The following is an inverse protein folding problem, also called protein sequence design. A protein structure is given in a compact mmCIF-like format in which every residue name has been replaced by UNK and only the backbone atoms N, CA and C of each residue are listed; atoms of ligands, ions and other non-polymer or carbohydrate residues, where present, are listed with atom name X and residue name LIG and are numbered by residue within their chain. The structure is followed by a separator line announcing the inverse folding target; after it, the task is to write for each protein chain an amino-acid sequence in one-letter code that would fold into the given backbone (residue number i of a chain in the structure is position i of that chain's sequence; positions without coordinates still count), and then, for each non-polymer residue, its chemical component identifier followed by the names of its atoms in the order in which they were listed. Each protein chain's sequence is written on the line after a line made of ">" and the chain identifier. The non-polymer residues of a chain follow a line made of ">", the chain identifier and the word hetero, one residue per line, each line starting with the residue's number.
data_IF_253952838925
#
_entry.id   IF_253952838925
#
_cell.length_a   1.000
_cell.length_b   1.000
_cell.length_c   1.000
_cell.angle_alpha   90.00
_cell.angle_beta   90.00
_cell.angle_gamma   90.00
#
_symmetry.space_group_name_H-M   'P 1'
#
loop_
_entity.id
_entity.type
_entity.pdbx_description
1 polymer ?
#
# COMPACT_ATOMS: atom_id res chain seq x y z
N UNK A 1 70.89 43.25 29.76
CA UNK A 1 69.85 43.09 28.94
C UNK A 1 70.55 43.31 27.28
N UNK A 2 70.47 41.70 26.83
CA UNK A 2 71.19 41.76 25.19
C UNK A 2 69.98 42.41 24.21
N UNK A 3 70.41 43.41 23.79
CA UNK A 3 69.97 43.90 22.41
C UNK A 3 69.49 43.36 21.52
N UNK A 4 68.86 43.46 20.99
CA UNK A 4 68.37 42.71 19.39
C UNK A 4 69.42 42.91 18.37
N UNK A 5 70.04 42.02 18.29
CA UNK A 5 71.42 41.84 17.12
C UNK A 5 70.62 42.29 15.66
N UNK A 6 71.87 43.10 15.25
CA UNK A 6 71.33 43.55 13.10
C UNK A 6 70.81 41.99 12.86
N UNK A 7 71.67 40.80 12.86
CA UNK A 7 71.36 39.43 12.17
C UNK A 7 70.01 38.61 12.60
N UNK A 8 69.37 39.14 13.81
CA UNK A 8 68.16 38.54 14.10
C UNK A 8 66.98 39.60 13.79
N UNK A 9 67.18 41.45 14.03
CA UNK A 9 66.76 42.00 13.05
C UNK A 9 66.25 41.84 11.60
N UNK A 10 67.02 41.34 10.98
CA UNK A 10 67.21 40.67 9.43
C UNK A 10 66.13 39.52 9.46
N UNK A 11 66.53 38.75 10.36
CA UNK A 11 65.74 37.19 10.00
C UNK A 11 64.35 37.97 10.48
N UNK A 12 64.15 38.56 11.26
CA UNK A 12 63.06 38.71 11.75
C UNK A 12 61.81 39.82 10.60
N UNK A 13 62.66 40.72 9.97
CA UNK A 13 62.09 41.36 8.87
C UNK A 13 61.57 40.45 7.55
N UNK A 14 62.96 39.41 7.22
CA UNK A 14 62.88 38.58 6.05
C UNK A 14 61.69 37.81 6.08
N UNK A 15 61.65 36.90 7.62
CA UNK A 15 60.38 36.13 7.76
C UNK A 15 58.98 36.83 7.92
N UNK A 16 58.77 37.63 7.74
CA UNK A 16 57.02 38.77 7.67
C UNK A 16 57.24 39.26 6.25
N UNK A 17 58.21 39.70 5.62
CA UNK A 17 58.38 39.73 4.03
C UNK A 17 58.06 38.75 3.42
N UNK A 18 58.39 37.39 3.97
CA UNK A 18 57.98 36.11 2.71
C UNK A 18 56.81 35.97 3.05
N UNK A 19 56.29 36.16 4.49
CA UNK A 19 55.08 35.46 4.65
C UNK A 19 53.86 36.74 3.94
N UNK A 20 54.41 37.61 3.58
CA UNK A 20 53.77 38.74 2.99
C UNK A 20 53.47 38.55 1.80
N UNK A 21 54.69 37.52 0.96
CA UNK A 21 54.37 37.59 -0.50
C UNK A 21 54.03 36.06 -0.45
N UNK A 22 53.24 35.53 0.20
CA UNK A 22 52.95 34.27 0.41
C UNK A 22 51.46 33.94 0.80
N UNK A 23 51.08 35.30 0.47
CA UNK A 23 49.49 35.81 0.35
C UNK A 23 48.90 35.70 1.74
N UNK A 24 49.61 36.21 3.41
CA UNK A 24 49.22 36.01 4.30
C UNK A 24 48.73 37.80 4.50
N UNK A 25 47.70 37.58 5.57
CA UNK A 25 47.41 39.37 5.34
C UNK A 25 48.74 40.04 6.52
N UNK A 26 48.79 41.15 6.46
CA UNK A 26 49.23 42.13 7.30
C UNK A 26 48.55 41.92 8.87
N UNK A 27 49.03 42.53 10.17
CA UNK A 27 48.58 42.16 10.91
C UNK A 27 47.60 42.52 12.13
N UNK A 28 46.93 43.40 11.20
CA UNK A 28 45.33 44.37 10.95
C UNK A 28 44.78 43.58 9.45
N UNK A 29 44.98 43.31 8.96
CA UNK A 29 44.43 42.96 7.69
C UNK A 29 43.76 41.39 7.52
N UNK A 30 42.15 41.37 7.04
CA UNK A 30 41.76 39.90 7.06
C UNK A 30 42.60 39.29 5.76
N UNK A 31 43.01 37.67 6.59
CA UNK A 31 42.95 36.55 5.68
C UNK A 31 41.88 35.42 5.84
N UNK A 32 42.11 34.64 4.08
CA UNK A 32 40.63 33.76 4.25
C UNK A 32 41.73 32.40 5.51
N UNK A 33 42.98 32.15 5.56
CA UNK A 33 43.25 31.59 6.46
C UNK A 33 43.64 31.80 8.36
N UNK A 34 42.57 32.89 8.19
CA UNK A 34 42.59 33.08 9.94
C UNK A 34 43.83 33.92 10.67
N UNK A 35 45.30 33.92 9.87
CA UNK A 35 46.36 34.08 10.24
C UNK A 35 47.25 35.31 9.54
N UNK A 36 47.65 35.98 10.48
CA UNK A 36 48.82 36.79 9.80
C UNK A 36 50.08 36.79 9.99
N UNK A 37 50.01 37.18 8.82
CA UNK A 37 51.71 36.81 8.45
C UNK A 37 52.79 37.08 9.62
N UNK A 38 52.62 38.12 10.56
CA UNK A 38 53.23 37.87 11.64
C UNK A 38 53.06 36.60 12.63
N UNK A 39 51.98 35.96 12.35
CA UNK A 39 51.85 34.98 13.33
C UNK A 39 52.68 33.62 12.64
N UNK A 40 52.33 34.03 11.34
CA UNK A 40 53.33 32.80 10.47
C UNK A 40 54.53 32.85 10.45
N UNK A 41 54.93 34.12 10.37
CA UNK A 41 56.62 34.50 10.76
C UNK A 41 57.20 34.31 12.45
N UNK A 42 56.22 34.40 13.03
CA UNK A 42 56.88 33.94 14.53
C UNK A 42 56.90 32.89 14.74
N UNK A 43 56.20 31.56 14.16
CA UNK A 43 55.97 30.27 14.39
C UNK A 43 56.74 29.60 13.59
N UNK A 44 57.80 30.34 12.25
CA UNK A 44 58.66 29.90 11.65
C UNK A 44 60.13 30.33 12.31
N UNK A 45 60.16 31.36 13.42
CA UNK A 45 61.21 31.83 13.47
C UNK A 45 61.56 31.20 15.38
N UNK A 46 60.26 29.85 15.82
CA UNK A 46 60.43 29.71 16.95
C UNK A 46 60.30 30.91 18.47
N UNK A 47 60.01 31.83 17.66
CA UNK A 47 59.15 33.27 19.14
C UNK A 47 57.82 33.10 18.85
N UNK A 48 57.29 34.14 20.26
CA UNK A 48 56.20 34.37 19.96
C UNK A 48 55.55 35.47 19.81
N UNK A 49 54.26 35.33 18.61
CA UNK A 49 53.93 36.51 17.83
C UNK A 49 54.24 38.18 18.26
N UNK A 50 53.60 38.13 19.61
CA UNK A 50 53.84 39.29 20.28
C UNK A 50 55.19 40.05 20.17
N UNK A 51 56.09 39.35 20.33
CA UNK A 51 57.45 39.40 20.46
C UNK A 51 57.85 39.63 18.97
N UNK A 52 57.33 39.22 18.18
CA UNK A 52 58.06 39.42 16.45
C UNK A 52 57.50 40.70 16.70
N UNK A 53 55.79 40.69 16.44
CA UNK A 53 55.11 42.23 16.14
C UNK A 53 55.70 43.49 17.03
N UNK A 54 56.20 43.45 18.54
CA UNK A 54 57.03 44.47 19.09
C UNK A 54 58.13 45.00 18.19
N UNK A 55 58.86 43.36 17.56
CA UNK A 55 60.24 44.27 16.86
C UNK A 55 60.13 44.56 15.33
N UNK A 56 58.95 44.07 15.09
CA UNK A 56 58.74 44.61 13.46
C UNK A 56 57.65 46.07 13.21
N UNK A 57 57.03 46.25 14.19
CA UNK A 57 55.62 47.42 14.13
C UNK A 57 56.86 49.01 13.55
N UNK A 58 56.16 49.57 12.80
CA UNK A 58 57.01 50.77 12.82
C UNK A 58 57.49 51.81 13.90
N UNK A 59 58.66 52.11 13.49
CA UNK A 59 59.22 52.80 14.97
C UNK A 59 60.05 51.32 16.26
N UNK A 60 59.21 50.47 16.03
CA UNK A 60 60.18 49.26 16.43
C UNK A 60 61.85 49.08 16.55
N UNK A 61 62.12 48.08 17.23
CA UNK A 61 63.35 47.87 17.22
C UNK A 61 64.29 47.54 16.36
N UNK A 62 63.63 47.11 15.60
CA UNK A 62 64.19 46.41 13.63
C UNK A 62 64.38 47.91 12.51
N UNK A 63 63.43 48.63 13.56
CA UNK A 63 63.61 49.65 12.11
C UNK A 63 64.54 51.11 13.20
N UNK A 64 64.40 50.85 14.42
CA UNK A 64 64.77 51.87 15.16
C UNK A 64 66.16 51.97 15.90
N UNK A 65 66.94 50.39 15.74
CA UNK A 65 67.93 50.17 16.30
C UNK A 65 68.48 49.90 14.68
N UNK A 66 68.69 49.17 13.30
CA UNK A 66 69.20 48.66 12.46
C UNK A 66 68.63 49.41 11.25
N UNK A 67 67.87 49.88 10.97
CA UNK A 67 67.18 51.19 10.11
C UNK A 67 66.64 49.72 8.60
N UNK A 68 65.79 48.70 9.16
CA UNK A 68 65.54 47.49 9.13
C UNK A 68 63.59 47.89 8.76
N UNK A 69 62.79 48.46 8.62
CA UNK A 69 61.78 48.56 8.17
C UNK A 69 61.22 47.30 7.26
N UNK A 70 59.65 46.64 7.73
CA UNK A 70 58.99 45.43 6.67
C UNK A 70 58.27 46.30 5.69
N UNK A 71 58.57 45.86 4.31
CA UNK A 71 57.66 46.29 3.77
C UNK A 71 56.33 45.96 3.36
N UNK A 72 55.17 46.27 4.18
CA UNK A 72 53.92 46.01 4.19
C UNK A 72 53.22 46.14 2.87
N UNK A 73 53.37 46.86 1.86
CA UNK A 73 52.99 47.08 0.30
C UNK A 73 53.31 45.43 -0.29
N UNK A 74 54.08 44.44 -0.12
CA UNK A 74 54.15 43.15 -0.49
C UNK A 74 52.81 42.21 -0.23
N UNK A 75 51.98 42.77 0.53
CA UNK A 75 50.34 42.55 0.75
C UNK A 75 49.83 42.01 -0.53
N UNK A 76 49.29 41.32 -1.08
CA UNK A 76 48.35 40.79 -2.27
C UNK A 76 46.84 40.80 -1.42
N UNK A 77 45.94 41.99 -1.90
CA UNK A 77 44.51 42.53 -1.58
C UNK A 77 43.85 40.95 -2.06
N UNK A 78 43.11 40.54 -0.70
CA UNK A 78 42.15 39.23 -0.68
C UNK A 78 41.01 39.85 -1.72
N UNK A 79 40.27 38.68 -2.23
CA UNK A 79 39.30 39.03 -3.48
C UNK A 79 38.08 39.10 -2.42
N UNK A 80 37.20 40.20 -3.02
CA UNK A 80 36.01 40.73 -2.31
C UNK A 80 34.64 39.50 -2.13
N UNK A 81 34.47 39.54 -0.52
CA UNK A 81 33.42 38.19 -0.69
C UNK A 81 32.03 38.83 -0.67
N UNK A 82 31.42 37.63 -1.94
CA UNK A 82 30.55 38.34 -2.37
C UNK A 82 28.99 38.11 -1.23
N UNK A 83 28.18 39.16 -0.83
CA UNK A 83 27.27 39.87 -0.23
C UNK A 83 25.93 38.87 -0.18
N UNK A 84 25.36 38.42 1.38
CA UNK A 84 24.62 37.41 1.82
C UNK A 84 23.44 37.56 0.81
N UNK A 85 22.61 36.45 0.86
CA UNK A 85 21.10 36.02 -0.10
C UNK A 85 20.41 37.05 0.87
N UNK A 86 19.52 37.55 0.40
CA UNK A 86 18.12 38.45 0.97
C UNK A 86 17.37 37.27 1.71
N UNK A 87 17.17 37.95 3.27
CA UNK A 87 15.89 37.09 3.94
C UNK A 87 15.09 36.99 3.15
N UNK A 88 14.46 35.23 3.73
CA UNK A 88 13.43 35.04 2.65
C UNK A 88 11.99 35.72 3.32
N UNK A 89 11.15 35.72 2.78
CA UNK A 89 9.94 36.50 3.09
C UNK A 89 8.88 36.17 3.56
N UNK A 90 8.57 36.54 4.68
CA UNK A 90 8.37 36.46 6.30
C UNK A 90 6.68 35.78 6.03
N UNK A 91 6.10 36.20 4.36
CA UNK A 91 4.60 35.51 4.49
C UNK A 91 5.30 33.87 3.67
N UNK A 92 6.06 34.02 3.24
CA UNK A 92 6.43 32.60 2.74
C UNK A 92 6.95 31.25 3.77
N UNK A 93 7.88 32.20 4.80
CA UNK A 93 8.05 31.45 5.80
C UNK A 93 7.23 31.06 6.89
N UNK A 94 5.91 31.75 7.28
CA UNK A 94 4.93 31.83 7.58
C UNK A 94 3.57 30.19 7.22
N UNK A 95 3.67 30.88 5.41
CA UNK A 95 3.22 29.28 5.01
C UNK A 95 3.70 27.76 4.91
N UNK A 96 5.14 28.17 4.59
CA UNK A 96 5.98 26.49 4.78
C UNK A 96 5.47 26.84 6.62
N UNK A 97 5.61 26.99 7.00
CA UNK A 97 5.44 26.60 8.81
C UNK A 97 3.97 26.18 9.06
N UNK A 98 3.30 26.86 8.31
CA UNK A 98 1.79 26.41 8.39
C UNK A 98 1.65 25.03 7.86
N UNK A 99 2.26 24.99 6.62
CA UNK A 99 2.17 23.60 5.80
C UNK A 99 2.50 22.81 6.33
N UNK A 100 4.10 22.27 7.18
CA UNK A 100 4.83 21.67 7.87
C UNK A 100 3.90 21.16 9.34
N UNK A 101 3.32 22.10 9.85
CA UNK A 101 2.68 22.14 10.90
C UNK A 101 0.89 20.78 10.78
N UNK A 102 0.92 21.70 9.21
CA UNK A 102 -0.61 20.51 9.13
C UNK A 102 -0.10 19.29 8.66
N UNK A 103 1.03 19.10 7.48
CA UNK A 103 1.44 17.78 7.38
C UNK A 103 2.51 17.04 8.79
N UNK A 104 2.69 17.36 9.81
CA UNK A 104 3.33 17.06 11.06
C UNK A 104 1.76 16.34 11.21
N UNK A 105 0.76 17.39 11.85
CA UNK A 105 -0.32 16.43 12.47
C UNK A 105 -0.74 15.45 11.64
N UNK A 106 -0.98 15.68 10.39
CA UNK A 106 -1.63 14.82 9.79
C UNK A 106 -0.66 13.63 9.78
N UNK A 107 0.86 13.73 9.94
CA UNK A 107 0.75 12.10 9.78
C UNK A 107 1.13 11.41 11.14
N UNK A 108 0.98 12.60 12.11
CA UNK A 108 0.81 11.81 13.54
C UNK A 108 -0.14 10.87 13.51
N UNK A 109 -1.74 11.61 12.80
CA UNK A 109 -2.88 11.19 12.77
C UNK A 109 -3.08 9.90 11.99
N UNK A 110 -2.50 9.66 11.18
CA UNK A 110 -1.86 8.51 10.10
C UNK A 110 -1.20 7.22 11.00
N UNK A 111 -0.14 7.82 11.61
CA UNK A 111 0.66 6.65 11.95
C UNK A 111 -0.25 5.91 13.49
N UNK A 112 -0.74 7.14 14.17
CA UNK A 112 -1.82 6.57 15.13
C UNK A 112 -2.56 5.68 14.70
N UNK A 113 -3.59 5.40 13.55
CA UNK A 113 -4.27 5.02 13.17
C UNK A 113 -3.84 3.27 12.60
N UNK A 114 -2.63 3.61 11.94
CA UNK A 114 -2.17 2.71 11.37
C UNK A 114 -1.52 1.54 12.75
N UNK A 115 -1.23 2.16 13.46
CA UNK A 115 -0.58 2.06 14.71
C UNK A 115 -2.33 0.98 15.42
N UNK A 116 -3.26 1.70 15.66
CA UNK A 116 -4.23 1.27 15.99
C UNK A 116 -4.96 0.05 14.86
N UNK A 117 -4.88 -0.41 14.28
CA UNK A 117 -4.83 -1.84 13.47
C UNK A 117 -4.33 -2.75 13.49
N UNK A 118 -2.74 -2.37 13.60
CA UNK A 118 -1.77 -3.24 14.37
C UNK A 118 -1.64 -3.84 15.44
N UNK A 119 -2.18 -3.14 16.39
CA UNK A 119 -1.98 -3.24 17.94
C UNK A 119 -3.58 -4.15 18.43
N UNK A 120 -4.92 -3.65 17.57
CA UNK A 120 -5.48 -4.74 17.79
C UNK A 120 -5.50 -6.14 17.46
N UNK A 121 -4.60 -6.07 15.94
CA UNK A 121 -4.11 -7.18 15.27
C UNK A 121 -3.18 -8.33 16.31
N UNK A 122 -2.32 -7.63 17.12
CA UNK A 122 -1.63 -8.88 17.84
C UNK A 122 -2.45 -8.59 18.95
N UNK A 123 -2.96 -7.75 19.58
CA UNK A 123 -3.83 -7.53 21.17
C UNK A 123 -4.71 -8.37 21.22
N UNK A 124 -5.55 -8.46 20.11
CA UNK A 124 -6.74 -9.50 20.15
C UNK A 124 -6.58 -10.75 19.31
N UNK A 125 -5.42 -11.09 18.31
CA UNK A 125 -5.43 -12.18 17.36
C UNK A 125 -4.39 -13.05 17.72
N UNK A 126 -3.09 -12.01 18.56
CA UNK A 126 -2.21 -12.77 18.31
C UNK A 126 -1.49 -13.06 17.48
N UNK A 127 -1.44 -12.37 16.06
CA UNK A 127 -0.85 -11.98 14.99
C UNK A 127 -0.39 -11.08 14.81
N UNK A 128 0.84 -11.12 13.92
CA UNK A 128 1.72 -10.40 13.47
C UNK A 128 1.32 -8.56 12.91
N UNK A 129 1.87 -8.10 13.71
CA UNK A 129 1.32 -6.69 13.25
C UNK A 129 2.11 -5.91 11.92
N UNK A 130 2.80 -6.85 10.98
CA UNK A 130 3.42 -6.87 9.67
C UNK A 130 1.80 -6.32 8.86
N UNK A 131 1.88 -5.79 8.34
CA UNK A 131 1.10 -5.58 7.08
C UNK A 131 1.17 -6.54 5.74
N UNK A 132 0.11 -7.42 5.78
CA UNK A 132 0.18 -8.11 4.56
C UNK A 132 -0.02 -7.66 3.32
N UNK A 133 0.95 -7.31 3.00
CA UNK A 133 0.97 -6.79 1.30
C UNK A 133 0.85 -7.97 0.44
N UNK A 134 -0.07 -8.21 -0.76
CA UNK A 134 -0.24 -9.34 -1.29
C UNK A 134 0.58 -10.09 -1.73
N UNK A 135 0.33 -11.40 -1.70
CA UNK A 135 1.60 -12.37 -1.94
C UNK A 135 1.86 -12.21 -3.54
N UNK A 136 3.24 -11.24 -4.22
CA UNK A 136 3.51 -12.10 -5.36
C UNK A 136 4.22 -13.55 -5.57
N UNK A 137 3.22 -14.08 -6.03
CA UNK A 137 3.42 -15.69 -6.88
C UNK A 137 4.25 -15.44 -7.99
N UNK A 138 5.61 -15.37 -8.09
CA UNK A 138 6.58 -15.69 -9.10
C UNK A 138 7.22 -16.65 -8.98
N UNK A 139 7.31 -18.35 -8.81
CA UNK A 139 7.72 -19.14 -8.76
C UNK A 139 8.39 -19.33 -9.75
N UNK A 140 10.09 -19.03 -9.84
CA UNK A 140 11.04 -19.66 -10.24
C UNK A 140 10.80 -21.02 -11.47
N UNK A 141 10.46 -21.38 -12.65
CA UNK A 141 10.03 -22.80 -13.53
C UNK A 141 11.75 -23.42 -13.28
N UNK A 142 11.40 -24.66 -12.53
CA UNK A 142 12.61 -25.15 -11.79
C UNK A 142 13.70 -25.84 -13.25
N UNK A 143 12.94 -25.67 -14.35
CA UNK A 143 13.55 -26.10 -15.83
C UNK A 143 13.12 -24.78 -16.47
N UNK A 144 14.28 -24.79 -17.85
CA UNK A 144 13.95 -23.60 -18.97
C UNK A 144 12.91 -24.27 -19.79
N UNK A 145 12.40 -25.92 -19.54
CA UNK A 145 11.14 -26.46 -20.32
C UNK A 145 9.96 -27.34 -19.07
N UNK A 146 10.13 -27.02 -17.69
CA UNK A 146 9.60 -27.24 -17.09
C UNK A 146 8.12 -26.37 -17.48
N UNK A 147 6.82 -27.32 -17.25
CA UNK A 147 5.71 -27.00 -17.24
C UNK A 147 5.26 -26.34 -15.95
N UNK A 148 5.62 -24.94 -15.48
CA UNK A 148 4.47 -24.73 -14.74
C UNK A 148 3.29 -24.77 -14.51
N UNK A 149 2.37 -25.39 -13.21
CA UNK A 149 1.13 -24.93 -13.82
C UNK A 149 0.51 -23.99 -13.23
N UNK A 150 -0.77 -23.60 -14.02
CA UNK A 150 -1.43 -22.75 -13.49
C UNK A 150 -1.96 -22.05 -12.57
N UNK A 151 -1.87 -20.66 -11.80
CA UNK A 151 -2.12 -20.48 -10.97
C UNK A 151 -3.98 -20.64 -10.45
N UNK A 152 -4.83 -21.04 -9.95
CA UNK A 152 -6.13 -20.75 -9.77
C UNK A 152 -7.07 -19.13 -8.83
N UNK A 153 -7.38 -18.22 -9.54
CA UNK A 153 -8.57 -17.55 -8.98
C UNK A 153 -9.89 -17.83 -8.28
N UNK A 154 -10.24 -18.02 -7.71
CA UNK A 154 -11.34 -18.29 -6.73
C UNK A 154 -11.95 -17.36 -5.91
N UNK A 155 -12.32 -16.19 -6.70
CA UNK A 155 -12.85 -14.78 -5.75
C UNK A 155 -14.43 -15.53 -5.59
N UNK A 156 -14.31 -15.07 -4.07
CA UNK A 156 -15.74 -15.16 -3.44
C UNK A 156 -16.19 -13.56 -3.00
N UNK A 157 -17.38 -12.96 -3.24
CA UNK A 157 -17.85 -11.98 -3.29
C UNK A 157 -19.03 -12.12 -2.76
N UNK A 158 -19.44 -10.58 -1.98
CA UNK A 158 -20.78 -10.56 -1.87
C UNK A 158 -21.95 -12.01 -1.35
N UNK A 159 -21.21 -12.35 -0.06
CA UNK A 159 -22.15 -13.46 0.58
C UNK A 159 -23.16 -12.89 1.42
N UNK A 160 -23.16 -11.62 1.58
CA UNK A 160 -24.06 -11.36 2.41
C UNK A 160 -24.68 -11.97 3.57
N UNK A 161 -24.07 -12.61 4.08
CA UNK A 161 -24.12 -13.38 5.38
C UNK A 161 -25.33 -12.75 6.04
N UNK A 162 -26.31 -12.89 6.62
CA UNK A 162 -27.59 -12.51 7.38
C UNK A 162 -28.40 -11.82 6.83
N UNK A 163 -28.72 -12.14 5.30
CA UNK A 163 -29.69 -11.76 4.65
C UNK A 163 -30.72 -12.43 4.47
N UNK A 164 -31.95 -12.25 4.64
CA UNK A 164 -33.27 -12.64 4.23
C UNK A 164 -33.72 -11.97 2.70
N UNK A 165 -33.91 -13.47 1.80
CA UNK A 165 -34.71 -13.30 -0.05
C UNK A 165 -36.05 -13.98 0.87
N UNK A 166 -37.03 -13.59 0.59
CA UNK A 166 -38.60 -14.24 0.79
C UNK A 166 -38.83 -14.85 -0.33
N UNK A 167 -39.03 -16.10 -0.48
CA UNK A 167 -39.25 -17.29 -1.76
C UNK A 167 -40.95 -16.35 -2.20
N UNK A 168 -41.69 -15.91 -1.40
CA UNK A 168 -43.25 -15.65 -1.78
C UNK A 168 -43.32 -14.23 -2.56
N UNK A 169 -42.73 -13.39 -1.68
CA UNK A 169 -42.23 -12.12 -2.34
C UNK A 169 -41.28 -12.12 -3.48
N UNK A 170 -40.65 -12.39 -3.43
CA UNK A 170 -39.73 -12.99 -4.99
C UNK A 170 -40.90 -13.86 -6.36
N UNK A 171 -42.27 -13.93 -5.59
CA UNK A 171 -42.86 -15.06 -6.62
C UNK A 171 -42.41 -15.97 -7.19
N UNK A 172 -42.05 -16.90 -6.12
CA UNK A 172 -40.96 -17.81 -5.99
C UNK A 172 -40.03 -18.20 -7.40
N UNK A 173 -38.96 -16.88 -7.54
CA UNK A 173 -37.96 -16.91 -8.12
C UNK A 173 -36.95 -16.66 -7.47
N UNK A 174 -36.41 -16.60 -5.91
CA UNK A 174 -35.42 -17.11 -5.50
C UNK A 174 -35.35 -16.84 -4.17
N UNK A 175 -34.76 -17.20 -3.08
CA UNK A 175 -34.78 -17.12 -1.64
C UNK A 175 -33.34 -17.58 -0.72
N UNK A 176 -33.07 -16.61 -0.26
CA UNK A 176 -31.80 -17.03 0.68
C UNK A 176 -32.48 -16.50 1.98
N UNK A 177 -31.29 -17.27 2.65
CA UNK A 177 -31.22 -17.20 4.30
C UNK A 177 -29.58 -17.58 4.58
N UNK A 178 -29.64 -17.45 5.86
CA UNK A 178 -28.06 -18.43 6.48
C UNK A 178 -28.13 -19.85 6.02
N UNK A 179 -29.17 -20.48 6.20
CA UNK A 179 -28.70 -21.90 5.91
C UNK A 179 -28.91 -22.43 4.49
N UNK A 180 -29.09 -21.30 3.47
CA UNK A 180 -28.72 -21.44 2.02
C UNK A 180 -28.00 -20.88 1.67
N UNK A 181 -27.46 -19.80 2.13
CA UNK A 181 -25.83 -19.20 2.44
C UNK A 181 -24.96 -20.54 2.35
N UNK A 182 -24.96 -21.01 3.95
CA UNK A 182 -23.98 -22.11 3.78
C UNK A 182 -23.77 -23.03 2.67
N UNK A 183 -24.97 -23.60 2.84
CA UNK A 183 -25.28 -24.53 1.20
C UNK A 183 -24.31 -24.19 -0.11
N UNK A 184 -25.03 -22.93 -0.37
CA UNK A 184 -24.88 -22.36 -1.55
C UNK A 184 -22.74 -22.20 -1.54
N UNK A 185 -22.43 -21.48 0.11
CA UNK A 185 -20.88 -22.03 -0.10
C UNK A 185 -20.05 -23.53 -0.42
N UNK A 186 -21.02 -24.24 0.68
CA UNK A 186 -20.12 -25.83 0.61
C UNK A 186 -20.22 -26.21 -0.99
N UNK A 187 -21.15 -25.85 -2.30
CA UNK A 187 -21.72 -26.26 -3.25
C UNK A 187 -20.67 -25.61 -4.18
N UNK A 188 -19.73 -24.37 -3.63
CA UNK A 188 -19.23 -23.44 -4.34
C UNK A 188 -17.50 -23.97 -4.20
N UNK A 189 -17.51 -24.52 -2.99
CA UNK A 189 -15.95 -24.78 -2.86
C UNK A 189 -15.93 -26.39 -3.28
N UNK A 190 -16.87 -27.24 -2.75
CA UNK A 190 -16.77 -28.61 -4.09
C UNK A 190 -16.92 -28.42 -5.31
N UNK A 191 -17.27 -27.59 -5.84
CA UNK A 191 -17.40 -27.50 -6.88
C UNK A 191 -16.16 -27.06 -7.77
N UNK A 192 -15.47 -25.68 -6.69
CA UNK A 192 -13.90 -25.70 -7.65
C UNK A 192 -13.07 -26.49 -7.22
N UNK A 193 -13.18 -27.33 -6.32
CA UNK A 193 -12.42 -29.09 -5.87
C UNK A 193 -12.60 -29.52 -7.06
N UNK A 194 -13.88 -30.38 -7.39
CA UNK A 194 -13.90 -31.03 -9.00
C UNK A 194 -13.66 -30.37 -9.90
N UNK A 195 -13.35 -28.90 -10.31
CA UNK A 195 -13.47 -28.61 -11.33
C UNK A 195 -11.92 -28.53 -11.08
N UNK A 196 -10.69 -28.64 -10.19
CA UNK A 196 -9.39 -28.26 -9.71
C UNK A 196 -9.18 -29.65 -10.44
N UNK A 197 -9.43 -30.53 -10.07
CA UNK A 197 -9.21 -31.96 -10.17
C UNK A 197 -9.94 -33.07 -11.12
N UNK A 198 -10.90 -33.29 -10.52
CA UNK A 198 -11.30 -34.37 -11.59
C UNK A 198 -11.77 -34.22 -13.13
N UNK A 199 -11.82 -32.55 -13.11
CA UNK A 199 -12.11 -31.30 -14.88
C UNK A 199 -10.91 -31.48 -14.91
N UNK A 200 -9.64 -31.00 -14.17
CA UNK A 200 -8.47 -30.54 -14.80
C UNK A 200 -7.85 -31.21 -15.35
N UNK A 201 -7.52 -30.82 -16.48
CA UNK A 201 -6.20 -31.02 -17.83
C UNK A 201 -4.74 -30.70 -17.38
N UNK A 202 -4.02 -31.12 -17.65
CA UNK A 202 -2.13 -30.56 -17.06
C UNK A 202 -1.68 -30.68 -15.75
N UNK A 203 -0.74 -30.12 -15.94
CA UNK A 203 -0.01 -30.06 -14.19
C UNK A 203 -1.37 -29.79 -12.75
N UNK A 204 -0.88 -30.16 -12.11
CA UNK A 204 -1.89 -29.31 -10.90
C UNK A 204 -1.55 -28.18 -10.65
N UNK A 205 -2.34 -27.19 -10.21
CA UNK A 205 -3.00 -25.92 -10.01
C UNK A 205 -1.21 -25.53 -9.04
N UNK A 206 -0.01 -24.76 -9.55
CA UNK A 206 0.95 -23.88 -8.77
C UNK A 206 0.56 -23.25 -7.17
N UNK A 207 -0.51 -22.53 -7.22
CA UNK A 207 -0.83 -21.60 -6.55
C UNK A 207 -2.55 -21.82 -6.42
N UNK A 208 -3.30 -21.62 -5.32
CA UNK A 208 -4.97 -21.15 -5.24
C UNK A 208 -4.81 -20.09 -4.42
N UNK A 209 -5.44 -18.87 -4.77
CA UNK A 209 -5.57 -17.58 -4.77
C UNK A 209 -7.18 -17.38 -4.47
N UNK A 210 -7.77 -17.43 -3.09
CA UNK A 210 -8.96 -17.19 -2.59
C UNK A 210 -9.24 -15.31 -2.19
N UNK A 211 -9.21 -14.74 -3.25
CA UNK A 211 -10.11 -13.38 -3.00
C UNK A 211 -11.14 -13.20 -2.37
N UNK A 212 -11.34 -13.04 -1.18
CA UNK A 212 -12.85 -12.34 0.07
C UNK A 212 -13.15 -11.03 -0.76
N UNK A 213 -13.79 -10.82 -1.24
CA UNK A 213 -14.38 -9.88 -2.34
C UNK A 213 -14.83 -8.72 -1.15
N UNK A 214 -15.17 -8.79 -0.27
CA UNK A 214 -16.39 -7.58 0.18
C UNK A 214 -17.92 -8.26 0.06
N UNK A 215 -18.57 -7.17 1.13
CA UNK A 215 -19.83 -7.71 1.27
C UNK A 215 -19.93 -9.31 1.95
N UNK A 216 -19.14 -10.03 2.85
CA UNK A 216 -19.23 -11.00 3.56
C UNK A 216 -20.13 -11.17 4.26
N UNK A 217 -20.74 -9.69 5.17
CA UNK A 217 -21.46 -10.16 5.85
C UNK A 217 -22.63 -8.43 5.15
N UNK A 218 -24.26 -8.99 5.17
CA UNK A 218 -25.47 -7.96 4.77
C UNK A 218 -24.88 -6.85 5.71
N UNK A 219 -24.42 -6.58 6.77
CA UNK A 219 -24.04 -5.39 7.49
C UNK A 219 -26.21 -4.70 7.58
N UNK A 220 -26.13 -4.01 7.98
CA UNK A 220 -27.09 -2.49 8.32
C UNK A 220 -27.00 -1.74 8.10
N UNK A 221 -26.40 -1.37 6.96
CA UNK A 221 -26.54 -0.44 6.14
C UNK A 221 -27.21 0.53 5.65
N UNK A 222 -28.77 -0.24 5.31
CA UNK A 222 -30.34 0.37 5.39
C UNK A 222 -31.15 -0.04 6.53
N UNK A 223 -31.82 0.91 6.62
CA UNK A 223 -33.16 0.26 7.76
C UNK A 223 -33.38 -0.50 7.34
N UNK A 224 -34.22 -0.85 6.25
CA UNK A 224 -35.09 -1.90 6.07
C UNK A 224 -34.35 -3.84 6.27
N UNK A 225 -32.71 -3.47 6.32
CA UNK A 225 -31.51 -4.74 6.39
C UNK A 225 -31.39 -5.09 8.12
N UNK A 226 -31.85 -3.33 8.89
CA UNK A 226 -31.45 -3.36 9.86
C UNK A 226 -32.45 -4.56 10.40
N UNK A 227 -34.10 -4.23 10.12
CA UNK A 227 -34.89 -4.84 10.40
C UNK A 227 -35.10 -6.00 10.29
N UNK A 228 -35.20 -6.56 9.02
CA UNK A 228 -35.41 -7.87 7.93
C UNK A 228 -34.32 -9.08 7.92
N UNK A 229 -32.82 -8.57 8.58
CA UNK A 229 -32.04 -9.61 8.46
C UNK A 229 -32.22 -10.67 9.46
N UNK A 230 -31.46 -11.95 9.04
CA UNK A 230 -31.72 -13.34 10.25
C UNK A 230 -30.92 -12.88 10.88
N UNK A 231 -30.10 -12.37 10.70
CA UNK A 231 -28.29 -11.47 11.56
C UNK A 231 -27.94 -10.81 11.67
N UNK A 232 -28.43 -10.20 13.25
CA UNK A 232 -27.07 -9.16 13.12
C UNK A 232 -25.58 -9.34 12.36
N UNK A 233 -24.66 -8.29 12.47
CA UNK A 233 -23.43 -8.39 11.94
C UNK A 233 -22.30 -8.74 12.75
N UNK A 234 -22.40 -9.14 14.79
CA UNK A 234 -21.66 -9.64 14.76
C UNK A 234 -22.10 -11.93 15.09
N UNK A 235 -23.30 -11.90 14.89
CA UNK A 235 -23.52 -13.59 14.91
C UNK A 235 -23.21 -13.75 12.83
N UNK A 236 -23.20 -12.78 12.06
CA UNK A 236 -22.98 -12.93 10.85
C UNK A 236 -21.85 -13.13 10.29
N UNK A 237 -20.71 -12.10 10.98
CA UNK A 237 -19.11 -12.48 11.17
C UNK A 237 -18.71 -13.80 11.88
N UNK A 238 -19.45 -14.11 12.75
CA UNK A 238 -19.36 -16.01 13.32
C UNK A 238 -19.55 -16.65 12.38
N UNK A 239 -20.89 -16.40 11.54
CA UNK A 239 -21.39 -17.79 10.58
C UNK A 239 -20.69 -17.69 9.30
N UNK A 240 -20.29 -16.81 8.77
CA UNK A 240 -19.26 -16.41 7.32
C UNK A 240 -17.73 -17.03 7.64
N UNK A 241 -17.62 -16.83 8.73
CA UNK A 241 -15.95 -17.17 9.12
C UNK A 241 -16.22 -18.50 9.44
N UNK A 242 -17.02 -19.29 9.95
CA UNK A 242 -17.35 -20.98 9.87
C UNK A 242 -17.03 -21.68 8.97
N UNK A 243 -18.24 -21.10 7.88
CA UNK A 243 -18.15 -21.41 6.32
C UNK A 243 -17.00 -21.18 5.70
N UNK A 244 -16.86 -20.59 5.81
CA UNK A 244 -15.58 -20.03 4.74
C UNK A 244 -14.09 -20.96 5.46
N UNK A 245 -14.03 -21.01 7.18
CA UNK A 245 -12.98 -21.83 7.49
C UNK A 245 -13.13 -23.34 6.77
N UNK A 246 -14.45 -24.42 6.70
CA UNK A 246 -14.88 -25.53 6.10
C UNK A 246 -14.86 -25.33 4.88
N UNK A 247 -14.80 -24.42 4.31
CA UNK A 247 -14.42 -24.55 2.68
C UNK A 247 -12.96 -24.64 2.22
N UNK A 248 -12.42 -23.65 3.21
CA UNK A 248 -10.55 -23.80 3.11
C UNK A 248 -10.00 -24.78 3.68
N UNK A 249 -10.66 -25.59 4.85
CA UNK A 249 -9.94 -26.97 5.30
C UNK A 249 -10.49 -27.98 4.17
N UNK A 250 -11.42 -28.00 3.69
CA UNK A 250 -11.78 -28.52 1.94
C UNK A 250 -10.50 -28.34 0.66
N UNK A 251 -10.25 -27.45 0.66
CA UNK A 251 -9.17 -26.97 -0.43
C UNK A 251 -7.60 -27.53 0.20
N UNK A 252 -7.16 -26.95 1.84
CA UNK A 252 -6.39 -27.49 2.65
C UNK A 252 -5.94 -28.88 2.43
N UNK A 253 -7.17 -29.68 2.58
CA UNK A 253 -6.98 -31.40 2.69
C UNK A 253 -6.90 -31.93 0.52
N UNK A 254 -7.61 -31.22 0.05
CA UNK A 254 -7.57 -31.74 -1.64
C UNK A 254 -6.36 -31.46 -2.19
N UNK A 255 -5.21 -30.32 -1.80
CA UNK A 255 -4.00 -29.64 -2.35
C UNK A 255 -3.12 -29.56 -1.46
N UNK A 256 -2.45 -30.17 -0.57
CA UNK A 256 -2.01 -30.62 0.22
C UNK A 256 -0.39 -30.26 -0.03
N UNK A 257 0.02 -29.93 -1.48
CA UNK A 257 1.73 -29.49 -1.69
C UNK A 257 1.40 -28.22 -2.33
N UNK A 258 -0.52 -27.93 -2.84
CA UNK A 258 -0.69 -26.38 -3.15
C UNK A 258 -0.43 -25.16 -2.05
N UNK A 259 0.14 -23.76 -2.12
CA UNK A 259 0.06 -22.62 -1.41
C UNK A 259 -1.37 -22.32 -1.60
N UNK A 260 -2.10 -22.00 -0.86
CA UNK A 260 -3.11 -21.27 -0.71
C UNK A 260 -3.24 -19.68 -0.34
N UNK A 261 -3.30 -18.68 -0.82
CA UNK A 261 -2.87 -17.15 -0.66
C UNK A 261 -4.74 -16.70 -0.65
N UNK A 262 -5.15 -16.29 0.63
CA UNK A 262 -6.41 -15.54 1.01
C UNK A 262 -6.26 -14.53 1.03
N UNK A 263 -6.87 -13.54 0.25
CA UNK A 263 -7.14 -11.96 0.09
C UNK A 263 -7.64 -11.66 0.59
N UNK A 264 -8.32 -10.04 1.61
CA UNK A 264 -9.29 -9.84 1.64
C UNK A 264 -9.59 -8.59 1.44
N UNK A 265 -10.41 -7.99 0.76
CA UNK A 265 -11.03 -6.36 0.32
C UNK A 265 -12.15 -6.35 0.56
N UNK A 266 -12.52 -5.55 1.51
CA UNK A 266 -13.72 -5.51 2.26
C UNK A 266 -14.60 -3.97 1.28
N UNK A 267 -16.02 -4.86 1.39
CA UNK A 267 -17.31 -3.94 0.73
C UNK A 267 -17.66 -2.93 1.74
N UNK A 268 -18.93 -2.60 1.13
CA UNK A 268 -19.85 -1.37 1.40
C UNK A 268 -20.94 -1.83 2.73
N UNK A 269 -21.12 -3.65 2.32
CA UNK A 269 -22.46 -3.61 3.26
C UNK A 269 -21.62 -4.14 4.94
N UNK A 270 -20.09 -4.55 4.74
CA UNK A 270 -19.12 -4.74 5.96
C UNK A 270 -18.78 -3.57 6.89
N UNK A 271 -19.29 -1.97 6.37
CA UNK A 271 -18.52 -1.06 7.16
C UNK A 271 -19.61 -1.23 8.26
N UNK A 272 -18.42 -0.73 9.89
CA UNK A 272 -19.13 -0.34 10.65
C UNK A 272 -19.82 1.19 10.83
N UNK A 273 -19.57 2.13 9.91
CA UNK A 273 -19.85 3.16 10.13
C UNK A 273 -21.57 3.32 9.20
N UNK A 274 -22.31 4.23 9.53
CA UNK A 274 -23.64 4.93 8.93
C UNK A 274 -23.25 5.34 7.44
N UNK A 275 -22.87 5.70 6.80
CA UNK A 275 -22.23 6.38 5.78
C UNK A 275 -20.35 6.00 5.23
N UNK A 276 -20.58 5.38 4.13
CA UNK A 276 -18.98 5.10 3.42
C UNK A 276 -18.25 6.09 4.05
N UNK A 277 -17.08 5.87 4.37
CA UNK A 277 -15.67 6.96 4.30
C UNK A 277 -14.70 6.15 3.74
N UNK A 278 -13.77 6.64 3.07
CA UNK A 278 -12.72 6.99 2.50
C UNK A 278 -11.58 6.36 3.56
N UNK A 279 -11.36 7.31 4.67
CA UNK A 279 -10.29 6.78 5.69
C UNK A 279 -10.15 6.02 6.67
N UNK A 280 -9.74 5.02 7.03
CA UNK A 280 -9.86 4.01 7.42
C UNK A 280 -10.66 2.79 6.60
N UNK A 281 -11.53 3.31 5.95
CA UNK A 281 -12.51 1.73 5.30
C UNK A 281 -12.23 0.82 5.28
N UNK A 282 -11.05 0.14 5.58
CA UNK A 282 -11.11 -1.07 5.30
C UNK A 282 -11.11 -1.54 7.21
N UNK A 283 -10.24 -0.55 8.33
CA UNK A 283 -10.48 -0.74 9.59
C UNK A 283 -11.46 -0.65 10.35
N UNK A 284 -12.72 0.03 9.45
CA UNK A 284 -14.19 0.16 9.93
C UNK A 284 -14.65 -1.05 9.18
N UNK A 285 -14.25 -2.60 8.59
CA UNK A 285 -15.20 -3.09 7.92
C UNK A 285 -15.25 -4.30 8.86
N UNK A 286 -16.22 -5.52 9.13
CA UNK A 286 -16.57 -6.33 9.59
C UNK A 286 -16.05 -7.53 8.35
N UNK A 287 -15.54 -7.47 7.37
CA UNK A 287 -14.66 -8.22 6.73
C UNK A 287 -13.32 -8.62 6.74
N UNK A 288 -12.98 -7.22 6.93
CA UNK A 288 -11.91 -7.37 7.55
C UNK A 288 -11.18 -8.31 8.86
N UNK A 289 -12.76 -7.93 9.60
CA UNK A 289 -12.53 -8.80 11.01
C UNK A 289 -12.73 -10.26 10.47
N UNK A 290 -13.39 -10.80 9.65
CA UNK A 290 -14.04 -12.41 9.08
C UNK A 290 -12.50 -12.63 8.70
N UNK A 291 -11.32 -12.07 7.89
CA UNK A 291 -10.37 -12.02 7.29
C UNK A 291 -9.36 -11.93 8.57
N UNK A 292 -9.55 -11.39 9.54
CA UNK A 292 -8.15 -11.57 11.00
C UNK A 292 -8.68 -12.92 11.82
N UNK A 293 -10.14 -13.28 11.95
CA UNK A 293 -10.38 -14.11 12.78
C UNK A 293 -10.31 -15.50 12.11
N UNK A 294 -10.27 -16.26 10.53
CA UNK A 294 -9.59 -16.75 10.01
C UNK A 294 -8.35 -16.87 10.16
N UNK A 295 -7.77 -15.92 9.73
CA UNK A 295 -5.84 -15.64 9.97
C UNK A 295 -5.54 -16.33 11.20
N UNK A 296 -6.41 -15.65 12.23
CA UNK A 296 -5.99 -16.17 13.79
C UNK A 296 -6.19 -17.65 14.17
N UNK A 297 -7.11 -18.51 13.35
CA UNK A 297 -7.70 -19.87 13.36
C UNK A 297 -6.49 -20.51 13.04
N UNK A 298 -6.27 -20.10 11.83
CA UNK A 298 -5.01 -20.95 11.01
C UNK A 298 -3.79 -20.67 11.52
N UNK A 299 -3.14 -19.72 12.38
CA UNK A 299 -2.24 -19.32 12.92
C UNK A 299 -2.35 -20.19 14.40
N UNK A 300 -3.42 -20.15 15.16
CA UNK A 300 -3.65 -21.41 15.86
C UNK A 300 -3.08 -22.95 15.67
N UNK A 301 -3.30 -22.88 14.52
CA UNK A 301 -3.12 -24.68 14.08
C UNK A 301 -1.87 -24.57 13.62
N UNK A 302 -0.91 -23.32 13.22
CA UNK A 302 0.27 -23.10 13.03
C UNK A 302 0.12 -23.83 11.90
N UNK A 303 -0.78 -23.57 10.54
CA UNK A 303 -0.62 -23.93 9.04
C UNK A 303 0.25 -23.38 8.34
N UNK A 304 0.96 -23.81 7.83
CA UNK A 304 1.92 -22.90 6.65
C UNK A 304 1.58 -22.81 5.28
N UNK A 305 0.92 -23.68 4.87
CA UNK A 305 0.20 -23.44 3.35
C UNK A 305 -0.72 -22.68 2.85
N UNK A 306 -1.34 -22.09 4.21
CA UNK A 306 -2.52 -21.18 3.63
C UNK A 306 -2.12 -19.60 4.27
N UNK A 307 -1.75 -18.24 3.80
CA UNK A 307 -1.45 -17.69 4.22
C UNK A 307 -2.71 -16.64 3.49
N UNK A 308 -2.55 -15.33 4.69
CA UNK A 308 -3.47 -14.42 4.81
C UNK A 308 -2.79 -12.62 3.96
N UNK A 309 -3.88 -12.25 3.62
CA UNK A 309 -3.74 -10.66 3.10
C UNK A 309 -5.08 -10.08 3.31
N UNK A 310 -5.24 -8.83 4.01
CA UNK A 310 -5.94 -7.57 3.90
C UNK A 310 -5.14 -6.32 4.09
N UNK A 311 -5.21 -5.96 2.52
CA UNK A 311 -4.55 -4.40 2.75
C UNK A 311 -5.60 -3.30 3.00
N UNK A 312 -4.57 -2.29 3.96
CA UNK A 312 -5.15 -1.14 4.09
C UNK A 312 -5.97 -0.34 2.79
N UNK A 313 -5.29 -0.09 2.37
CA UNK A 313 -6.11 0.33 1.23
C UNK A 313 -7.40 0.11 0.60
N UNK A 314 -7.93 -1.18 1.28
CA UNK A 314 -8.78 -1.72 0.51
C UNK A 314 -9.20 -2.49 -1.12
N UNK A 315 -7.90 -2.01 -1.59
CA UNK A 315 -7.57 -2.64 -2.88
C UNK A 315 -6.67 -3.83 -2.88
N UNK A 316 -6.67 -4.70 -3.50
CA UNK A 316 -5.34 -5.62 -3.23
C UNK A 316 -4.42 -5.54 -4.82
N UNK A 317 -3.73 -5.24 -5.14
CA UNK A 317 -2.65 -5.42 -6.74
C UNK A 317 -1.55 -6.63 -6.11
N UNK A 318 -2.12 -7.91 -6.91
CA UNK A 318 -1.70 -9.10 -6.82
C UNK A 318 -0.61 -9.12 -8.23
N UNK A 319 0.55 -9.36 -8.10
CA UNK A 319 0.96 -10.10 -9.17
C UNK A 319 1.20 -11.95 -9.29
N UNK A 320 0.50 -12.86 -10.52
CA UNK A 320 0.49 -13.92 -10.55
C UNK A 320 0.88 -14.61 -11.66
N UNK A 321 1.95 -15.29 -12.05
CA UNK A 321 2.84 -15.83 -12.95
C UNK A 321 3.11 -15.20 -13.76
N UNK A 322 3.60 -13.92 -13.31
CA UNK A 322 3.81 -12.50 -14.21
C UNK A 322 2.79 -11.17 -14.42
N UNK A 323 1.55 -11.86 -14.05
CA UNK A 323 0.32 -10.80 -14.26
C UNK A 323 -0.17 -9.91 -13.44
N UNK A 324 -0.61 -8.99 -13.72
CA UNK A 324 -0.84 -7.80 -12.66
C UNK A 324 -2.34 -8.00 -12.33
N UNK A 325 -2.70 -8.56 -11.14
CA UNK A 325 -4.05 -8.79 -11.10
C UNK A 325 -4.61 -7.89 -9.66
N UNK A 326 -5.96 -7.27 -10.00
CA UNK A 326 -6.39 -5.88 -8.91
C UNK A 326 -7.63 -6.57 -8.56
N UNK A 327 -7.27 -6.35 -7.54
CA UNK A 327 -8.77 -6.87 -6.88
C UNK A 327 -9.53 -5.77 -6.11
N UNK A 328 -10.59 -5.20 -6.55
CA UNK A 328 -11.46 -4.04 -5.41
C UNK A 328 -12.73 -4.55 -5.63
N UNK A 329 -13.46 -4.07 -4.26
CA UNK A 329 -14.83 -5.05 -4.61
C UNK A 329 -15.80 -4.38 -5.32
N UNK A 330 -15.51 -2.76 -5.65
CA UNK A 330 -16.16 -2.31 -7.15
C UNK A 330 -17.09 -0.88 -6.70
N UNK A 331 -17.61 -0.39 -5.45
CA UNK A 331 -18.14 0.40 -5.05
C UNK A 331 -17.28 1.90 -4.61
N UNK A 332 -15.75 1.47 -5.22
CA UNK A 332 -15.42 2.77 -4.74
C UNK A 332 -14.55 2.90 -6.30
N UNK A 333 -15.16 2.13 -7.26
CA UNK A 333 -14.06 2.47 -8.64
C UNK A 333 -14.71 3.49 -9.45
N UNK A 334 -14.98 5.19 -8.74
CA UNK A 334 -15.41 6.16 -9.11
C UNK A 334 -16.01 6.39 -10.23
N UNK A 335 -17.21 5.33 -10.72
CA UNK A 335 -18.48 5.26 -11.60
C UNK A 335 -19.26 4.90 -10.93
N UNK A 336 -20.32 5.91 -10.92
CA UNK A 336 -22.08 5.39 -10.57
C UNK A 336 -22.83 6.03 -11.71
N UNK A 337 -24.17 5.19 -11.64
CA UNK A 337 -25.71 5.58 -12.21
C UNK A 337 -25.26 5.16 -13.80
N UNK A 338 -27.02 4.89 -14.20
CA UNK A 338 -27.19 5.21 -16.10
C UNK A 338 -26.22 4.93 -16.80
N UNK A 339 -26.58 3.36 -17.71
CA UNK A 339 -26.39 2.89 -18.86
C UNK A 339 -27.40 2.54 -19.87
N UNK A 340 -28.59 2.89 -19.04
CA UNK A 340 -29.89 2.72 -19.87
C UNK A 340 -29.40 0.99 -20.05
N UNK A 341 -30.62 0.31 -21.33
CA UNK A 341 -30.44 -1.33 -21.28
C UNK A 341 -28.81 -1.93 -21.08
N UNK A 342 -27.56 -1.19 -21.70
CA UNK A 342 -26.60 -1.82 -21.05
C UNK A 342 -26.42 -2.07 -19.87
N UNK A 343 -26.95 -1.44 -18.58
CA UNK A 343 -26.94 -1.58 -17.52
C UNK A 343 -25.46 -1.79 -16.39
N UNK A 344 -25.31 -2.83 -15.71
CA UNK A 344 -24.23 -2.70 -14.58
C UNK A 344 -22.82 -2.75 -15.84
N UNK A 345 -22.57 -3.51 -16.42
CA UNK A 345 -21.70 -3.53 -17.24
C UNK A 345 -21.11 -2.24 -17.58
N UNK A 346 -21.35 -1.38 -18.01
CA UNK A 346 -20.88 -0.05 -18.26
C UNK A 346 -20.63 0.72 -17.69
N UNK A 347 -21.21 0.92 -16.29
CA UNK A 347 -20.68 0.99 -15.03
C UNK A 347 -19.28 0.70 -14.63
N UNK A 348 -19.68 -0.63 -14.23
CA UNK A 348 -18.27 -1.63 -13.97
C UNK A 348 -17.01 -1.27 -15.21
N UNK A 349 -17.01 -1.50 -16.30
CA UNK A 349 -16.27 -0.83 -17.29
C UNK A 349 -15.91 0.09 -17.54
N UNK A 350 -16.74 1.44 -17.66
CA UNK A 350 -15.74 2.87 -16.89
C UNK A 350 -15.23 2.94 -15.41
N UNK A 351 -15.74 2.44 -14.73
CA UNK A 351 -14.60 2.03 -13.57
C UNK A 351 -13.39 1.23 -13.41
N UNK A 352 -13.32 0.04 -14.28
CA UNK A 352 -12.11 -0.59 -14.47
C UNK A 352 -11.18 0.43 -15.33
N UNK A 353 -11.67 1.04 -16.58
CA UNK A 353 -11.04 1.94 -16.95
C UNK A 353 -10.26 3.62 -16.37
N UNK A 354 -10.93 3.39 -15.38
CA UNK A 354 -10.21 4.51 -14.21
C UNK A 354 -9.23 4.22 -13.53
N UNK A 355 -9.65 3.11 -12.95
CA UNK A 355 -8.30 2.36 -12.11
C UNK A 355 -7.08 1.53 -12.81
N UNK A 356 -7.43 1.50 -14.41
CA UNK A 356 -6.26 1.64 -15.45
C UNK A 356 -5.45 3.21 -15.27
N UNK A 357 -6.27 4.21 -15.79
CA UNK A 357 -5.24 4.89 -15.53
C UNK A 357 -5.02 5.70 -13.92
N UNK A 358 -5.34 5.67 -13.08
CA UNK A 358 -4.97 6.18 -11.73
C UNK A 358 -3.49 4.84 -11.86
N UNK A 359 -3.43 3.74 -11.43
CA UNK A 359 -2.28 2.30 -11.58
C UNK A 359 -1.32 3.39 -12.68
N UNK A 360 -1.94 3.17 -13.91
CA UNK A 360 -0.48 3.95 -14.91
C UNK A 360 -0.07 5.45 -14.72
N UNK A 361 -0.80 5.69 -13.79
CA UNK A 361 -0.09 7.29 -13.28
C UNK A 361 0.93 6.88 -12.17
N UNK A 362 0.80 5.76 -11.30
CA UNK A 362 1.83 5.40 -10.65
C UNK A 362 2.97 4.59 -11.54
N UNK A 363 2.99 4.46 -12.76
CA UNK A 363 3.75 3.73 -13.45
C UNK A 363 3.47 1.88 -13.44
N UNK A 364 2.25 1.55 -12.49
CA UNK A 364 1.77 -0.05 -12.97
C UNK A 364 0.70 -0.22 -13.89
N UNK A 365 0.79 -1.39 -14.50
CA UNK A 365 0.58 -1.91 -15.25
C UNK A 365 -0.82 -2.84 -14.96
N UNK A 366 -1.61 -2.74 -15.31
CA UNK A 366 -3.20 -3.55 -15.06
C UNK A 366 -3.23 -4.60 -15.66
N UNK A 367 -3.08 -5.74 -15.51
CA UNK A 367 -3.58 -6.94 -16.60
C UNK A 367 -4.81 -7.49 -16.52
N UNK A 368 -5.34 -7.42 -15.08
CA UNK A 368 -6.79 -7.87 -14.86
C UNK A 368 -7.40 -7.01 -13.40
N UNK A 369 -8.95 -6.68 -13.79
CA UNK A 369 -9.49 -6.35 -12.75
C UNK A 369 -10.48 -7.27 -12.27
N UNK A 370 -10.62 -7.66 -11.22
CA UNK A 370 -11.67 -8.29 -10.92
C UNK A 370 -12.34 -7.51 -9.66
N UNK A 371 -13.40 -7.33 -9.81
CA UNK A 371 -14.89 -6.93 -8.80
C UNK A 371 -16.01 -7.79 -8.36
N UNK A 372 -16.71 -7.18 -6.96
CA UNK A 372 -17.69 -8.16 -6.76
C UNK A 372 -19.11 -6.74 -7.28
N UNK A 373 -19.31 -6.34 -6.05
CA UNK A 373 -20.46 -5.42 -6.14
C UNK A 373 -21.81 -5.32 -6.88
N UNK A 374 -21.67 -5.71 -8.25
CA UNK A 374 -22.38 -5.65 -9.12
C UNK A 374 -23.43 -6.60 -9.14
N UNK A 375 -23.06 -7.60 -8.55
CA UNK A 375 -24.38 -9.40 -8.23
C UNK A 375 -24.26 -9.94 -9.48
N UNK A 376 -23.50 -9.39 -10.78
CA UNK A 376 -24.15 -9.93 -11.75
C UNK A 376 -22.54 -10.31 -12.52
N UNK A 377 -22.40 -11.74 -12.82
CA UNK A 377 -20.95 -12.61 -13.18
C UNK A 377 -21.03 -11.75 -14.48
N UNK A 378 -19.85 -11.37 -15.40
CA UNK A 378 -19.69 -10.63 -16.32
C UNK A 378 -17.76 -10.96 -16.52
N UNK A 379 -17.56 -11.26 -17.97
CA UNK A 379 -16.68 -10.69 -18.66
C UNK A 379 -16.22 -9.70 -19.47
N UNK A 380 -15.48 -8.91 -19.09
CA UNK A 380 -15.58 -7.66 -19.60
C UNK A 380 -13.93 -7.16 -19.68
N UNK A 381 -13.85 -5.89 -20.83
CA UNK A 381 -12.17 -6.02 -21.58
C UNK A 381 -11.57 -6.00 -20.20
N UNK A 382 -11.46 -5.89 -19.44
CA UNK A 382 -10.90 -4.72 -18.47
C UNK A 382 -10.42 -6.46 -17.42
N UNK A 383 -11.63 -7.20 -17.50
CA UNK A 383 -11.35 -8.08 -16.35
C UNK A 383 -12.84 -8.78 -16.17
N UNK A 384 -13.51 -8.91 -14.66
CA UNK A 384 -14.06 -9.71 -14.21
C UNK A 384 -15.34 -9.19 -13.40
N UNK A 385 -15.99 -9.32 -13.47
CA UNK A 385 -17.57 -8.97 -12.42
C UNK A 385 -17.67 -9.83 -12.22
N UNK A 386 -17.82 -10.21 -10.58
CA UNK A 386 -18.27 -11.62 -9.71
C UNK A 386 -19.66 -11.64 -9.41
N UNK A 387 -20.27 -12.70 -9.38
CA UNK A 387 -21.50 -13.10 -9.39
C UNK A 387 -21.84 -12.37 -7.91
N UNK A 388 -22.69 -13.03 -7.20
CA UNK A 388 -22.73 -12.90 -5.60
C UNK A 388 -23.78 -14.25 -5.00
N UNK A 389 -23.45 -14.63 -3.30
CA UNK A 389 -24.22 -15.83 -3.04
C UNK A 389 -26.13 -15.65 -3.11
N UNK A 390 -26.21 -13.97 -2.53
CA UNK A 390 -27.92 -14.15 -2.61
C UNK A 390 -28.55 -14.83 -4.04
N UNK A 391 -28.01 -14.18 -5.27
CA UNK A 391 -28.64 -14.05 -6.44
C UNK A 391 -29.41 -12.47 -6.45
N UNK A 392 -30.99 -12.81 -6.90
CA UNK A 392 -31.74 -11.78 -6.98
C UNK A 392 -32.40 -11.38 -6.07
N UNK A 393 -32.56 -10.16 -5.54
CA UNK A 393 -33.08 -9.81 -4.37
C UNK A 393 -34.08 -8.86 -4.73
N UNK A 394 -34.80 -8.72 -3.62
CA UNK A 394 -36.58 -7.66 -3.97
C UNK A 394 -36.05 -6.38 -4.23
N UNK A 395 -35.16 -5.96 -3.50
CA UNK A 395 -34.86 -4.55 -3.99
C UNK A 395 -34.12 -4.60 -5.11
N UNK A 396 -33.49 -5.66 -5.98
CA UNK A 396 -33.11 -5.52 -7.43
C UNK A 396 -33.89 -5.22 -8.39
N UNK A 397 -35.09 -6.61 -7.67
CA UNK A 397 -36.68 -6.51 -9.10
C UNK A 397 -37.27 -5.61 -8.78
N UNK A 398 -37.36 -4.63 -7.81
CA UNK A 398 -37.93 -3.26 -7.18
C UNK A 398 -37.40 -2.50 -8.50
N UNK A 399 -35.86 -2.38 -8.46
CA UNK A 399 -35.21 -1.47 -9.67
C UNK A 399 -34.96 -2.23 -10.98
N UNK A 400 -36.14 -3.69 -11.38
CA UNK A 400 -36.02 -3.72 -12.47
C UNK A 400 -33.99 -4.08 -13.40
N UNK A 401 -33.44 -4.60 -12.02
CA UNK A 401 -32.45 -5.30 -12.11
C UNK A 401 -32.29 -6.37 -12.94
N UNK A 402 -31.63 -7.06 -14.42
CA UNK A 402 -31.66 -8.26 -14.67
C UNK A 402 -31.30 -9.42 -13.52
N UNK A 403 -31.87 -10.87 -13.42
CA UNK A 403 -31.82 -11.32 -12.43
C UNK A 403 -30.69 -12.31 -12.94
N UNK A 404 -29.94 -12.86 -12.46
CA UNK A 404 -28.94 -13.84 -12.86
C UNK A 404 -28.97 -14.70 -11.59
N UNK A 405 -28.43 -16.17 -11.98
CA UNK A 405 -28.50 -16.97 -10.53
C UNK A 405 -27.61 -16.83 -9.92
N UNK A 406 -27.61 -17.10 -8.32
CA UNK A 406 -26.46 -16.99 -7.55
C UNK A 406 -25.15 -17.77 -8.29
N UNK A 407 -24.15 -17.01 -8.48
CA UNK A 407 -22.79 -18.03 -9.10
C UNK A 407 -21.59 -16.94 -8.14
N UNK A 408 -20.45 -17.72 -9.01
CA UNK A 408 -19.18 -17.42 -8.52
C UNK A 408 -18.19 -17.66 -9.73
N UNK A 409 -17.65 -16.82 -10.25
CA UNK A 409 -16.02 -17.30 -11.26
C UNK A 409 -15.32 -18.06 -10.21
N UNK A 410 -14.41 -18.86 -11.38
CA UNK A 410 -13.21 -19.60 -10.91
C UNK A 410 -12.67 -19.48 -12.50
N UNK A 411 -11.41 -18.97 -11.96
CA UNK A 411 -10.47 -18.79 -12.94
C UNK A 411 -8.88 -19.49 -13.03
N UNK A 412 -8.87 -19.52 -14.54
CA UNK A 412 -7.03 -19.46 -13.96
C UNK A 412 -6.08 -18.65 -14.73
N UNK A 413 -4.87 -18.60 -14.35
CA UNK A 413 -3.85 -17.55 -14.79
C UNK A 413 -2.40 -18.53 -15.13
N UNK A 414 -2.06 -18.47 -16.46
CA UNK A 414 -1.83 -19.33 -17.11
C UNK A 414 -0.22 -18.32 -17.11
N UNK A 415 1.06 -18.83 -16.82
CA UNK A 415 2.50 -18.15 -16.86
C UNK A 415 2.46 -16.79 -18.27
N UNK A 416 2.34 -17.81 -19.20
CA UNK A 416 2.46 -17.09 -20.59
C UNK A 416 1.09 -16.17 -21.17
N UNK A 417 -0.07 -16.43 -21.01
CA UNK A 417 -1.54 -16.02 -21.41
C UNK A 417 -2.31 -15.24 -20.61
N UNK A 418 -2.26 -15.13 -19.19
CA UNK A 418 -2.89 -14.80 -18.40
C UNK A 418 -4.05 -15.44 -18.00
N UNK A 419 -5.06 -15.08 -17.90
CA UNK A 419 -6.78 -16.02 -17.86
C UNK A 419 -7.17 -16.42 -18.67
N UNK A 420 -6.31 -18.00 -18.60
CA UNK A 420 -6.69 -19.03 -19.66
C UNK A 420 -8.39 -19.97 -19.82
N UNK A 421 -8.50 -20.30 -18.24
CA UNK A 421 -9.64 -20.69 -18.35
C UNK A 421 -10.81 -19.76 -17.57
N UNK A 422 -12.08 -20.18 -17.74
CA UNK A 422 -13.26 -19.56 -16.94
C UNK A 422 -14.17 -20.54 -16.28
N UNK A 423 -14.77 -20.19 -15.26
CA UNK A 423 -15.58 -21.67 -14.80
C UNK A 423 -16.64 -20.39 -14.07
N UNK A 424 -18.13 -19.76 -14.47
CA UNK A 424 -18.82 -19.46 -13.82
C UNK A 424 -19.59 -20.79 -12.83
N UNK A 425 -19.15 -21.10 -11.66
CA UNK A 425 -20.03 -21.42 -10.92
C UNK A 425 -21.20 -21.12 -10.17
N UNK A 426 -22.35 -21.90 -10.97
CA UNK A 426 -23.74 -21.89 -10.27
C UNK A 426 -23.59 -22.82 -9.34
N UNK A 427 -24.22 -21.89 -7.50
CA UNK A 427 -23.99 -22.51 -6.53
C UNK A 427 -25.76 -22.41 -6.20
N UNK A 428 -26.53 -22.01 -6.69
CA UNK A 428 -27.94 -21.97 -6.18
C UNK A 428 -28.69 -23.65 -6.65
N UNK A 429 -29.77 -24.06 -5.70
CA UNK A 429 -30.72 -25.47 -5.82
C UNK A 429 -31.61 -25.29 -6.42
N UNK A 430 -32.62 -26.11 -7.57
CA UNK A 430 -33.66 -25.75 -7.66
C UNK A 430 -34.80 -26.24 -7.02
N UNK A 431 -34.35 -26.30 -5.49
CA UNK A 431 -35.59 -25.88 -4.13
C UNK A 431 -35.32 -24.54 -4.11
N UNK A 432 -34.31 -23.86 -4.29
CA UNK A 432 -34.07 -22.19 -3.59
C UNK A 432 -34.90 -21.69 -4.68
N UNK A 433 -35.17 -22.01 -5.79
CA UNK A 433 -36.26 -20.79 -6.62
C UNK A 433 -36.14 -21.30 -7.92
N UNK A 434 -37.72 -20.71 -8.84
CA UNK A 434 -37.64 -21.18 -10.27
C UNK A 434 -36.46 -20.54 -10.91
N UNK A 435 -35.58 -19.92 -10.49
CA UNK A 435 -34.52 -19.31 -11.37
C UNK A 435 -33.44 -20.29 -11.38
N UNK A 436 -33.06 -21.46 -11.04
CA UNK A 436 -32.39 -23.09 -10.48
C UNK A 436 -32.57 -23.78 -11.19
N UNK A 437 -33.94 -23.90 -11.41
CA UNK A 437 -34.62 -25.45 -12.25
C UNK A 437 -34.22 -24.88 -14.10
N UNK A 438 -33.19 -26.09 -14.07
CA UNK A 438 -32.84 -25.68 -15.52
C UNK A 438 -34.06 -25.24 -16.78
N UNK A 439 -33.43 -25.02 -17.58
CA UNK A 439 -34.88 -25.06 -18.72
C UNK A 439 -35.30 -26.03 -19.13
N UNK A 440 -36.61 -26.56 -18.71
CA UNK A 440 -37.48 -27.95 -19.21
C UNK A 440 -37.36 -28.46 -20.49
#
# INVERSE_FOLDING_TARGET
>A
MIGLTKKEARRSVDAVQKALKAGHAPPNGKSESGKSAVSVAAAALGIAPSTLFSRVKAGGPCERLHALPVNWSLATPAPEAAPPPPPADPIEVRRLKDRVRAEATGRQIAERRLADGEAIREALFRLTAAPLDPPSWNPKPDRPDGKVGEAIILPISDIHMGEVIDLDQMGGRNSYNVKIARRRIERLFASAVKLATVHWSGPKPSAIFVPLMGDLVSGEIHEELAKTNDLLAIPAVRAVSEALVAGLDLLVREFPATPIHVISVPGNHGRTTRKPESKGFALNSYDTLVAWTIESWYAAKGAKQISFSAPASGDALINILGWNVLLTHGDRIGSRGGAGFVGVSATATRGMKKLIEDYAAEGVILDTIIVGHFHSPMELEYGFVNGSLPGPSEYGRSLRMRSHPASQWMLSVHPRRGIARRWKIMVGDPSEGSIYKGRA
#
